data_IF_456879011415
#
_entry.id   IF_456879011415
#
_cell.length_a   1.000
_cell.length_b   1.000
_cell.length_c   1.000
_cell.angle_alpha   90.00
_cell.angle_beta   90.00
_cell.angle_gamma   90.00
#
_symmetry.space_group_name_H-M   'P 1'
#
loop_
_entity.id
_entity.type
_entity.pdbx_description
1 polymer ?
#
# COMPACT_ATOMS: atom_id res chain seq x y z
N UNK A 1 8.67 7.32 21.03
CA UNK A 1 8.44 8.99 20.22
C UNK A 1 9.60 8.53 18.59
N UNK A 2 9.28 8.08 17.67
CA UNK A 2 9.78 7.04 16.86
C UNK A 2 9.39 7.06 15.40
N UNK A 3 10.14 7.33 14.37
CA UNK A 3 10.13 6.70 13.09
C UNK A 3 10.34 5.13 13.17
N UNK A 4 9.20 4.92 12.10
CA UNK A 4 9.56 3.23 11.75
C UNK A 4 9.92 3.82 10.17
N UNK A 5 11.40 3.14 9.85
CA UNK A 5 11.76 3.03 8.55
C UNK A 5 11.42 1.59 8.12
N UNK A 6 10.72 1.11 7.10
CA UNK A 6 10.67 -0.01 6.22
C UNK A 6 10.00 0.50 4.88
N UNK A 7 10.23 0.61 4.06
CA UNK A 7 11.32 -0.04 2.97
C UNK A 7 12.64 0.40 2.39
N UNK A 8 13.66 0.00 2.44
CA UNK A 8 14.23 -1.22 1.34
C UNK A 8 14.83 -0.30 0.22
N UNK A 9 16.30 -0.29 -0.15
CA UNK A 9 16.23 -0.21 -1.60
C UNK A 9 15.22 -0.46 -2.58
N UNK A 10 13.78 0.10 -3.02
CA UNK A 10 13.01 -0.19 -3.59
C UNK A 10 13.53 0.22 -5.15
N UNK A 11 14.34 -0.61 -6.03
CA UNK A 11 14.04 0.16 -7.22
C UNK A 11 13.01 0.73 -7.90
N UNK A 12 12.65 2.27 -8.22
CA UNK A 12 11.57 2.51 -8.76
C UNK A 12 11.58 2.54 -10.52
N UNK A 13 11.07 2.07 -11.40
CA UNK A 13 11.16 2.60 -12.81
C UNK A 13 10.60 4.03 -13.14
N UNK A 14 11.18 4.86 -13.59
CA UNK A 14 10.94 5.93 -14.08
C UNK A 14 11.37 6.54 -15.30
N UNK A 15 10.32 6.27 -15.98
CA UNK A 15 10.35 6.51 -17.43
C UNK A 15 10.93 7.82 -18.15
N UNK A 16 12.36 7.69 -18.96
CA UNK A 16 12.64 8.32 -19.52
C UNK A 16 12.74 9.75 -20.64
N UNK A 17 10.84 9.73 -21.20
CA UNK A 17 10.68 10.53 -21.68
C UNK A 17 9.01 10.83 -21.64
N UNK A 18 8.80 12.26 -22.16
CA UNK A 18 7.58 12.30 -22.87
C UNK A 18 7.59 14.47 -22.13
N UNK A 19 8.28 14.93 -22.64
CA UNK A 19 7.45 16.38 -23.51
C UNK A 19 7.54 17.50 -22.16
N UNK A 20 8.16 18.56 -21.83
CA UNK A 20 8.73 19.69 -20.91
C UNK A 20 7.74 19.67 -19.62
N UNK A 21 8.99 19.09 -18.37
CA UNK A 21 9.01 19.43 -17.49
C UNK A 21 9.66 18.17 -16.78
N UNK A 22 11.40 18.47 -17.12
CA UNK A 22 12.66 17.89 -16.42
C UNK A 22 11.91 16.23 -15.41
N UNK A 23 12.68 15.65 -15.86
CA UNK A 23 12.78 13.87 -14.71
C UNK A 23 14.19 13.84 -14.14
N UNK A 24 14.42 14.84 -13.14
CA UNK A 24 15.56 14.01 -12.44
C UNK A 24 15.71 14.77 -11.33
N UNK A 25 16.99 14.17 -10.38
CA UNK A 25 16.97 14.96 -8.93
C UNK A 25 16.93 16.69 -8.77
N UNK A 26 16.28 16.88 -7.46
CA UNK A 26 16.16 18.36 -7.03
C UNK A 26 17.58 19.21 -6.88
N UNK A 27 18.07 18.28 -6.08
CA UNK A 27 19.67 19.06 -5.07
C UNK A 27 20.25 17.39 -5.51
N UNK A 28 21.47 17.59 -6.26
CA UNK A 28 22.98 16.88 -6.24
C UNK A 28 22.98 16.70 -4.94
N UNK A 29 23.32 14.72 -5.44
CA UNK A 29 23.72 13.97 -3.98
C UNK A 29 25.12 14.81 -3.55
N UNK A 30 25.01 14.96 -1.73
CA UNK A 30 26.17 15.28 -1.43
C UNK A 30 26.91 14.18 -1.36
N UNK A 31 28.09 14.41 -0.38
CA UNK A 31 29.32 12.77 -0.48
C UNK A 31 28.71 12.95 1.19
N UNK A 32 29.01 11.59 1.45
CA UNK A 32 28.88 10.97 2.95
C UNK A 32 29.71 11.95 4.20
N UNK A 33 30.55 12.51 3.88
CA UNK A 33 31.38 13.60 4.58
C UNK A 33 30.44 15.18 5.27
N UNK A 34 30.05 15.36 3.96
CA UNK A 34 29.14 16.33 3.92
C UNK A 34 28.10 16.50 4.56
N UNK A 35 26.84 14.99 4.69
CA UNK A 35 26.26 14.70 6.17
C UNK A 35 26.94 14.90 6.94
N UNK A 36 25.71 15.77 8.14
CA UNK A 36 26.11 15.68 9.42
C UNK A 36 26.03 14.55 10.43
N UNK A 37 26.83 14.15 11.17
CA UNK A 37 26.82 12.29 11.22
C UNK A 37 26.64 12.33 12.24
N UNK A 38 26.66 13.51 13.31
CA UNK A 38 25.51 13.55 14.67
C UNK A 38 23.89 13.70 14.32
N UNK A 39 23.40 13.02 15.10
CA UNK A 39 21.75 13.54 15.55
C UNK A 39 21.38 15.33 15.37
N UNK A 40 20.12 15.04 14.87
CA UNK A 40 19.56 16.63 15.31
C UNK A 40 19.19 16.57 16.46
N UNK A 41 19.29 17.90 16.75
CA UNK A 41 19.06 18.40 18.28
C UNK A 41 17.57 18.20 18.85
N UNK A 42 17.21 17.25 20.01
CA UNK A 42 16.02 17.67 20.58
C UNK A 42 15.26 18.22 21.57
N UNK A 43 14.05 18.54 21.57
CA UNK A 43 13.87 19.51 23.22
C UNK A 43 13.95 18.70 24.23
N UNK A 44 14.82 19.26 25.46
CA UNK A 44 15.29 18.96 26.74
C UNK A 44 13.84 17.84 27.01
N UNK A 45 14.58 16.76 27.71
CA UNK A 45 13.27 15.69 28.19
C UNK A 45 13.16 14.41 27.04
N UNK A 46 13.86 14.77 26.38
CA UNK A 46 13.46 13.49 24.88
C UNK A 46 14.86 13.65 24.38
N UNK A 47 14.98 12.04 23.81
CA UNK A 47 16.15 11.33 22.98
C UNK A 47 15.53 10.64 21.79
N UNK A 48 16.55 10.39 21.74
CA UNK A 48 16.37 9.38 19.75
C UNK A 48 16.71 8.26 20.60
N UNK A 49 16.30 7.38 20.03
CA UNK A 49 16.16 5.88 19.89
C UNK A 49 15.54 5.35 18.67
N UNK A 50 15.99 4.12 18.47
CA UNK A 50 15.85 3.23 17.33
C UNK A 50 15.78 1.62 17.90
N UNK A 51 14.33 1.99 17.19
CA UNK A 51 13.47 0.71 18.13
C UNK A 51 14.30 -1.08 17.41
N UNK A 52 14.81 -1.88 17.98
CA UNK A 52 14.98 -2.91 17.43
C UNK A 52 13.72 -3.97 17.42
N UNK A 53 13.05 -4.47 15.99
CA UNK A 53 12.13 -5.03 15.80
C UNK A 53 11.93 -6.55 16.00
N UNK A 54 13.30 -7.23 16.29
CA UNK A 54 13.37 -8.27 16.84
C UNK A 54 12.88 -8.75 17.76
N UNK A 55 13.13 -7.71 19.31
CA UNK A 55 12.74 -7.93 20.56
C UNK A 55 10.96 -7.90 20.87
N UNK A 56 10.59 -9.18 21.45
CA UNK A 56 8.84 -9.36 21.86
C UNK A 56 8.20 -8.23 22.55
N UNK A 57 8.76 -7.63 23.82
CA UNK A 57 8.67 -6.56 24.28
C UNK A 57 8.15 -5.56 23.32
N UNK A 58 9.72 -4.54 22.69
CA UNK A 58 9.56 -3.93 21.81
C UNK A 58 8.33 -3.90 20.65
N UNK A 59 8.74 -4.97 20.06
CA UNK A 59 7.38 -5.48 18.92
C UNK A 59 6.49 -5.38 19.67
N UNK A 60 5.58 -5.69 21.03
CA UNK A 60 4.51 -5.77 21.66
C UNK A 60 3.82 -4.25 21.55
N UNK A 61 4.92 -2.92 22.27
CA UNK A 61 4.76 -1.65 22.46
C UNK A 61 4.75 -1.29 20.83
N UNK A 62 5.22 -1.90 19.86
CA UNK A 62 5.29 -1.71 18.24
C UNK A 62 4.19 -2.46 17.60
N UNK A 63 4.15 -3.21 18.26
CA UNK A 63 2.56 -3.98 17.25
C UNK A 63 1.17 -3.18 17.72
N UNK A 64 0.98 -2.38 18.93
CA UNK A 64 0.11 -1.51 19.93
C UNK A 64 0.12 -0.08 19.00
N UNK A 65 1.76 -0.26 18.27
CA UNK A 65 1.88 1.04 17.82
C UNK A 65 1.80 0.93 16.17
N UNK A 66 2.08 0.08 15.24
CA UNK A 66 2.60 -0.43 13.69
C UNK A 66 2.51 -2.13 13.91
N UNK A 67 1.15 -2.53 13.45
CA UNK A 67 0.60 -2.94 12.17
C UNK A 67 1.71 -3.08 10.94
N UNK A 68 2.61 -2.70 10.76
CA UNK A 68 3.47 -3.08 9.45
C UNK A 68 5.26 -3.31 9.59
N UNK A 69 5.87 -4.48 9.22
CA UNK A 69 6.61 -4.56 8.35
C UNK A 69 8.38 -4.29 8.64
N UNK A 70 9.85 -4.82 8.32
CA UNK A 70 9.76 -6.29 7.38
C UNK A 70 10.78 -6.61 6.59
N UNK A 71 12.10 -6.02 5.83
CA UNK A 71 13.70 -6.47 5.48
C UNK A 71 14.10 -6.80 3.79
N UNK A 72 15.64 -6.83 3.28
CA UNK A 72 16.12 -6.55 2.23
C UNK A 72 16.62 -7.57 1.62
N UNK A 73 16.83 -7.05 0.50
CA UNK A 73 17.91 -7.42 -0.58
C UNK A 73 18.53 -7.28 -1.71
N UNK A 74 19.45 -7.76 -2.26
CA UNK A 74 20.61 -7.08 -3.49
C UNK A 74 20.15 -7.41 -5.11
N UNK A 75 20.67 -6.82 -5.82
CA UNK A 75 21.20 -7.16 -7.36
C UNK A 75 20.41 -6.35 -8.39
N UNK A 76 20.99 -5.42 -9.48
CA UNK A 76 21.44 -5.39 -11.04
C UNK A 76 20.45 -4.51 -11.82
N UNK A 77 21.31 -3.76 -13.09
CA UNK A 77 20.77 -3.70 -13.88
C UNK A 77 19.66 -3.02 -14.81
N UNK A 78 19.24 -2.04 -14.62
CA UNK A 78 18.58 -1.12 -15.27
C UNK A 78 18.56 0.71 -14.96
N UNK A 79 17.84 1.37 -15.69
CA UNK A 79 18.24 2.86 -15.62
C UNK A 79 16.61 3.34 -14.21
N UNK A 80 16.94 2.78 -13.47
CA UNK A 80 16.02 2.51 -11.27
C UNK A 80 16.88 3.16 -10.90
N UNK A 81 15.65 4.32 -10.16
CA UNK A 81 16.25 5.29 -9.49
C UNK A 81 16.18 4.49 -7.76
N UNK A 82 17.25 4.49 -7.00
CA UNK A 82 16.96 4.27 -5.72
C UNK A 82 16.67 5.05 -4.68
N UNK A 83 14.82 4.88 -4.16
CA UNK A 83 14.57 5.77 -3.45
C UNK A 83 14.18 5.00 -1.88
N UNK A 84 13.95 5.85 -0.98
CA UNK A 84 13.50 5.11 0.26
C UNK A 84 11.77 5.01 0.33
N UNK A 85 10.65 4.09 0.41
CA UNK A 85 9.71 4.43 1.27
C UNK A 85 9.35 4.85 2.57
N UNK A 86 8.55 6.13 2.48
CA UNK A 86 8.50 6.89 4.01
C UNK A 86 7.24 6.60 4.35
N UNK A 87 6.91 6.43 5.55
CA UNK A 87 5.31 6.10 5.81
C UNK A 87 5.69 5.69 7.59
N UNK A 88 4.53 6.38 8.16
CA UNK A 88 4.15 5.75 9.75
C UNK A 88 4.68 7.60 10.07
N UNK A 89 4.36 8.38 9.75
CA UNK A 89 4.90 9.91 10.43
C UNK A 89 4.05 10.06 11.41
N UNK A 90 4.30 9.36 12.64
CA UNK A 90 3.46 9.54 13.89
C UNK A 90 3.72 10.79 15.09
N UNK A 91 3.00 11.90 15.19
CA UNK A 91 3.15 12.67 16.94
C UNK A 91 2.22 12.46 17.61
N UNK A 92 2.49 11.92 18.98
CA UNK A 92 1.57 11.95 19.78
C UNK A 92 0.76 12.91 19.92
N UNK A 93 -0.87 12.88 20.01
CA UNK A 93 -1.91 14.39 19.92
C UNK A 93 -1.51 15.68 20.71
N UNK A 94 -1.06 15.26 21.93
CA UNK A 94 -0.20 16.56 23.41
C UNK A 94 1.11 17.24 22.43
N UNK A 95 1.51 16.44 21.46
CA UNK A 95 2.82 17.17 21.06
C UNK A 95 2.25 17.79 19.40
N UNK A 96 1.90 17.68 19.15
CA UNK A 96 1.29 17.73 17.05
C UNK A 96 1.74 19.52 17.46
N UNK A 97 1.35 20.42 18.59
CA UNK A 97 1.37 22.05 18.45
C UNK A 97 2.96 22.52 18.35
N UNK A 98 3.87 21.39 18.69
CA UNK A 98 5.61 21.33 18.68
C UNK A 98 6.55 21.64 18.37
N UNK A 99 5.83 22.01 16.51
CA UNK A 99 6.48 21.33 15.36
C UNK A 99 7.74 20.07 15.79
N UNK A 100 7.21 19.32 16.15
CA UNK A 100 8.54 18.24 15.88
C UNK A 100 8.68 17.36 14.65
N UNK A 101 7.65 16.96 13.97
CA UNK A 101 7.40 17.01 13.00
C UNK A 101 8.20 17.20 11.55
N UNK A 102 8.74 18.71 11.76
CA UNK A 102 9.73 19.06 10.50
C UNK A 102 11.35 18.73 10.99
N UNK A 103 11.49 18.66 12.50
CA UNK A 103 12.76 18.37 13.24
C UNK A 103 13.04 16.40 13.26
N UNK A 104 11.72 15.66 13.33
CA UNK A 104 11.65 14.24 12.95
C UNK A 104 12.20 14.07 11.41
N UNK A 105 11.34 14.82 10.25
CA UNK A 105 11.76 14.59 9.02
C UNK A 105 13.13 14.85 8.53
N UNK A 106 13.79 15.77 9.15
CA UNK A 106 15.67 16.30 9.28
C UNK A 106 16.25 15.32 9.59
N UNK A 107 15.86 14.80 10.59
CA UNK A 107 16.51 13.64 11.41
C UNK A 107 16.31 12.02 10.14
N UNK A 108 15.63 11.44 9.81
CA UNK A 108 15.49 10.51 8.91
C UNK A 108 15.97 11.21 7.81
N UNK A 109 15.78 12.12 6.83
CA UNK A 109 16.64 12.19 5.61
C UNK A 109 17.87 12.69 5.91
N UNK A 110 18.59 13.00 7.17
CA UNK A 110 19.98 12.30 7.93
C UNK A 110 20.68 11.15 7.68
N UNK A 111 19.32 9.75 8.32
CA UNK A 111 19.71 9.02 8.38
C UNK A 111 20.04 8.11 6.99
N UNK A 112 18.92 8.68 5.86
CA UNK A 112 18.60 7.77 4.74
C UNK A 112 19.92 8.25 3.74
N UNK A 113 20.13 9.51 4.11
CA UNK A 113 21.49 10.30 2.86
C UNK A 113 23.00 9.69 3.67
N UNK A 114 23.17 9.23 4.74
CA UNK A 114 24.06 8.55 5.16
C UNK A 114 24.45 7.32 4.79
N UNK A 115 23.19 6.23 4.02
CA UNK A 115 23.32 5.19 3.53
C UNK A 115 23.36 5.58 1.95
N UNK A 116 23.72 6.36 1.47
CA UNK A 116 24.34 7.05 0.07
C UNK A 116 22.90 7.34 -0.59
N UNK A 117 21.41 6.88 -0.15
CA UNK A 117 20.45 7.65 -0.69
C UNK A 117 19.88 8.77 -0.61
N UNK A 118 19.03 9.33 -1.82
CA UNK A 118 18.76 10.77 -1.51
C UNK A 118 17.74 11.27 -2.08
N UNK A 119 16.58 10.09 -2.73
CA UNK A 119 15.45 10.32 -2.69
C UNK A 119 14.28 9.58 -2.27
N UNK A 120 13.13 9.64 -1.87
CA UNK A 120 12.03 9.11 -1.37
C UNK A 120 10.49 9.35 -2.04
N UNK A 121 9.81 8.22 -1.69
CA UNK A 121 8.38 8.49 -1.71
C UNK A 121 7.87 8.20 -0.78
N UNK A 122 6.46 8.65 -1.14
CA UNK A 122 5.31 8.56 0.34
C UNK A 122 4.22 9.50 -0.13
N UNK A 123 3.28 9.13 1.07
CA UNK A 123 1.68 9.41 0.63
C UNK A 123 1.36 10.10 1.50
N UNK A 124 0.27 11.02 1.00
CA UNK A 124 -0.54 11.70 2.44
C UNK A 124 -1.64 12.08 2.10
N UNK A 125 -3.35 11.49 3.23
CA UNK A 125 -4.02 11.88 2.84
C UNK A 125 -4.71 13.33 2.62
N UNK A 126 -3.95 14.37 3.10
CA UNK A 126 -3.98 15.75 3.34
C UNK A 126 -2.98 15.50 1.80
N UNK A 127 -3.56 17.28 1.54
CA UNK A 127 -2.70 17.89 0.42
C UNK A 127 -1.59 18.41 0.83
N UNK A 128 -0.51 17.98 0.87
CA UNK A 128 0.73 18.92 0.78
C UNK A 128 1.18 19.29 -0.74
N UNK A 129 1.82 20.54 -0.80
CA UNK A 129 2.31 21.56 -2.03
C UNK A 129 2.79 20.37 -2.89
N UNK A 130 2.33 20.59 -4.03
CA UNK A 130 2.87 19.53 -5.23
C UNK A 130 3.00 18.05 -5.48
N UNK A 131 1.68 17.46 -5.50
CA UNK A 131 1.79 15.75 -5.41
C UNK A 131 1.74 15.75 -6.73
N UNK A 132 2.48 14.60 -7.10
CA UNK A 132 2.66 14.00 -8.48
C UNK A 132 1.16 13.48 -8.81
N UNK A 133 1.01 12.46 -8.20
CA UNK A 133 -0.56 12.23 -8.24
C UNK A 133 -1.52 11.67 -7.08
N UNK A 134 -2.80 11.77 -7.46
CA UNK A 134 -3.34 11.57 -6.71
C UNK A 134 -4.80 10.27 -6.79
N UNK A 135 -4.75 9.64 -5.73
CA UNK A 135 -5.46 8.35 -6.43
C UNK A 135 -6.52 8.27 -5.14
N UNK A 136 -8.15 8.05 -5.57
CA UNK A 136 -9.41 8.13 -4.78
C UNK A 136 -9.23 6.90 -4.20
N UNK A 137 -9.91 6.50 -2.96
CA UNK A 137 -10.21 5.93 -2.52
C UNK A 137 -11.61 5.10 -2.81
N UNK A 138 -11.80 3.36 -2.89
CA UNK A 138 -13.22 3.12 -3.23
C UNK A 138 -13.35 1.90 -2.29
N UNK A 139 -14.42 1.94 -2.20
CA UNK A 139 -15.36 0.93 -0.98
C UNK A 139 -16.06 -0.32 -1.41
N UNK A 140 -16.09 -1.25 -1.15
CA UNK A 140 -16.86 -2.86 -1.91
C UNK A 140 -17.38 -3.61 -0.41
N UNK A 141 -18.45 -2.88 -0.24
CA UNK A 141 -19.51 -3.19 0.77
C UNK A 141 -19.42 -5.03 0.79
N UNK A 142 -18.92 -5.85 1.72
CA UNK A 142 -18.79 -7.01 1.55
C UNK A 142 -20.18 -7.78 2.90
N UNK A 143 -19.95 -6.92 3.82
CA UNK A 143 -20.71 -6.89 4.86
C UNK A 143 -21.89 -5.58 5.60
N UNK A 144 -23.34 -5.30 4.80
CA UNK A 144 -23.74 -3.82 4.61
C UNK A 144 -24.66 -3.72 5.64
N UNK A 145 -24.55 -4.72 6.49
CA UNK A 145 -25.30 -4.10 7.91
C UNK A 145 -24.50 -3.70 8.91
N UNK A 146 -23.42 -4.74 8.88
CA UNK A 146 -22.31 -3.93 9.70
C UNK A 146 -21.90 -2.97 9.91
N UNK A 147 -21.31 -1.98 8.36
CA UNK A 147 -20.95 -1.22 8.00
C UNK A 147 -22.09 0.12 8.28
N UNK A 148 -23.31 0.04 8.00
CA UNK A 148 -24.07 0.77 8.22
C UNK A 148 -24.48 0.91 9.94
N UNK A 149 -24.82 -0.25 10.43
CA UNK A 149 -24.54 -0.04 12.23
C UNK A 149 -23.90 0.51 12.64
N UNK A 150 -22.38 0.31 12.32
CA UNK A 150 -21.11 0.75 12.58
C UNK A 150 -20.94 2.10 11.97
N UNK A 151 -21.88 2.45 11.54
CA UNK A 151 -21.61 4.37 10.72
C UNK A 151 -20.79 4.40 9.87
N UNK A 152 -19.52 3.24 9.11
CA UNK A 152 -18.78 3.36 8.35
C UNK A 152 -19.54 3.70 7.02
N UNK A 153 -20.70 3.07 6.19
CA UNK A 153 -21.34 3.85 5.61
C UNK A 153 -22.86 3.83 5.83
N UNK A 154 -23.57 4.41 5.16
CA UNK A 154 -24.82 5.38 5.07
C UNK A 154 -26.04 4.73 4.12
N UNK A 155 -27.29 4.06 4.18
CA UNK A 155 -28.06 3.98 3.45
C UNK A 155 -28.35 5.54 2.68
N UNK A 156 -28.03 4.97 1.51
CA UNK A 156 -28.81 5.79 0.21
C UNK A 156 -29.81 5.90 -0.03
N UNK A 157 -30.39 7.60 -0.27
CA UNK A 157 -31.59 7.68 -0.87
C UNK A 157 -32.45 6.42 -1.58
N UNK A 158 -33.71 6.62 -0.43
CA UNK A 158 -34.82 5.18 -1.01
C UNK A 158 -34.28 3.52 -1.18
N UNK A 159 -33.24 3.70 -0.38
CA UNK A 159 -32.61 2.36 -0.21
C UNK A 159 -33.24 1.86 1.03
N UNK A 160 -33.33 0.51 1.06
CA UNK A 160 -33.53 -0.77 2.26
C UNK A 160 -32.53 -1.20 2.50
N UNK A 161 -32.35 -1.83 4.06
CA UNK A 161 -31.52 -2.55 4.37
C UNK A 161 -31.44 -3.82 3.59
N UNK A 162 -32.95 -4.27 3.27
CA UNK A 162 -32.47 -5.30 2.61
C UNK A 162 -32.14 -5.34 1.24
N UNK A 163 -32.39 -4.22 0.37
CA UNK A 163 -32.43 -3.82 -0.86
C UNK A 163 -30.76 -3.96 -1.26
N UNK A 164 -29.96 -2.75 -0.14
CA UNK A 164 -28.53 -2.99 0.66
C UNK A 164 -27.81 -4.33 0.09
N UNK A 165 -28.60 -5.25 1.02
CA UNK A 165 -28.17 -6.53 1.07
C UNK A 165 -28.47 -7.32 0.34
N UNK A 166 -29.22 -7.28 -0.72
CA UNK A 166 -29.52 -7.75 -2.27
C UNK A 166 -28.52 -7.49 -3.18
N UNK A 167 -28.32 -6.07 -3.28
CA UNK A 167 -27.71 -4.99 -4.29
C UNK A 167 -25.89 -5.98 -4.12
N UNK A 168 -25.48 -6.34 -3.11
CA UNK A 168 -24.24 -6.07 -2.55
C UNK A 168 -23.84 -7.67 -2.53
N UNK A 169 -24.87 -8.62 -3.08
CA UNK A 169 -24.68 -10.29 -2.66
C UNK A 169 -23.90 -10.93 -3.41
N UNK A 170 -23.02 -11.34 -3.01
CA UNK A 170 -21.58 -12.16 -3.66
C UNK A 170 -22.46 -13.55 -3.39
N UNK A 171 -21.66 -14.89 -4.59
CA UNK A 171 -21.63 -16.10 -4.80
C UNK A 171 -20.96 -16.48 -3.40
N UNK A 172 -20.87 -17.99 -3.21
CA UNK A 172 -20.07 -18.35 -2.36
C UNK A 172 -18.89 -19.29 -3.06
N UNK A 173 -19.45 -19.38 -4.35
CA UNK A 173 -18.23 -20.60 -4.61
C UNK A 173 -17.65 -19.15 -5.80
N UNK A 174 -15.51 -19.28 -5.85
CA UNK A 174 -15.34 -18.51 -7.33
C UNK A 174 -15.91 -19.44 -8.56
N UNK A 175 -16.21 -18.15 -9.83
CA UNK A 175 -15.50 -18.81 -10.94
C UNK A 175 -14.92 -19.30 -11.28
N UNK A 176 -14.15 -18.82 -11.82
CA UNK A 176 -12.56 -19.10 -12.01
C UNK A 176 -12.37 -20.29 -12.15
N UNK A 177 -11.98 -21.38 -12.51
CA UNK A 177 -11.50 -22.99 -12.84
C UNK A 177 -9.83 -22.21 -12.50
N UNK A 178 -9.29 -23.20 -11.49
CA UNK A 178 -7.81 -22.89 -11.41
C UNK A 178 -7.61 -21.76 -10.47
N UNK A 179 -8.50 -20.89 -9.90
CA UNK A 179 -8.50 -20.09 -9.12
C UNK A 179 -8.25 -20.68 -7.57
N UNK A 180 -7.18 -20.27 -7.46
CA UNK A 180 -6.30 -21.13 -5.81
C UNK A 180 -5.78 -20.58 -5.00
N UNK A 181 -5.33 -20.36 -3.84
CA UNK A 181 -4.17 -19.73 -2.98
C UNK A 181 -2.74 -19.62 -3.37
N UNK A 182 -2.11 -18.83 -3.58
CA UNK A 182 -0.16 -19.03 -3.52
C UNK A 182 -0.02 -19.83 -3.08
N UNK A 183 0.81 -20.66 -3.84
CA UNK A 183 1.64 -21.39 -2.55
C UNK A 183 3.54 -21.32 -3.33
N UNK A 184 4.13 -22.08 -2.36
CA UNK A 184 5.90 -21.32 -2.90
C UNK A 184 6.47 -21.99 -4.22
N UNK A 185 5.72 -22.98 -4.59
CA UNK A 185 5.77 -23.44 -6.03
C UNK A 185 5.61 -22.17 -7.14
N UNK A 186 4.46 -21.40 -6.49
CA UNK A 186 4.46 -20.74 -7.68
C UNK A 186 5.21 -19.36 -8.05
N UNK A 187 5.71 -18.80 -7.02
CA UNK A 187 6.60 -17.67 -6.69
C UNK A 187 7.30 -17.48 -7.85
N UNK A 188 8.11 -18.18 -8.64
CA UNK A 188 8.97 -17.79 -9.76
C UNK A 188 8.51 -17.76 -10.98
N UNK A 189 7.03 -18.05 -10.92
CA UNK A 189 6.16 -17.71 -12.24
C UNK A 189 4.94 -16.46 -11.88
N UNK A 190 4.88 -16.07 -10.21
CA UNK A 190 4.02 -15.11 -10.23
C UNK A 190 5.32 -13.69 -9.98
N UNK A 191 6.00 -14.10 -9.80
CA UNK A 191 7.27 -12.67 -9.36
C UNK A 191 7.31 -12.37 -11.22
N UNK A 192 7.47 -13.23 -12.01
CA UNK A 192 7.80 -12.91 -13.33
C UNK A 192 6.73 -11.63 -13.85
N UNK A 193 5.58 -12.43 -13.68
CA UNK A 193 4.06 -12.51 -13.88
C UNK A 193 3.46 -10.57 -13.21
N UNK A 194 4.47 -10.40 -12.28
CA UNK A 194 4.30 -8.69 -11.53
C UNK A 194 5.17 -8.45 -12.34
N UNK A 195 6.37 -8.43 -12.02
CA UNK A 195 7.54 -7.67 -12.64
C UNK A 195 7.22 -7.32 -14.06
N UNK A 196 6.77 -8.52 -14.91
CA UNK A 196 6.16 -7.89 -16.51
C UNK A 196 5.09 -6.77 -16.17
N UNK A 197 4.35 -6.92 -15.56
CA UNK A 197 2.94 -6.17 -15.84
C UNK A 197 3.06 -4.81 -15.00
N UNK A 198 4.13 -4.26 -13.99
CA UNK A 198 4.44 -3.43 -13.44
C UNK A 198 5.21 -2.23 -14.19
N UNK A 199 6.30 -2.93 -15.42
CA UNK A 199 6.73 -2.06 -16.48
C UNK A 199 5.67 -1.18 -17.43
N UNK A 200 4.67 -1.57 -17.13
CA UNK A 200 3.75 -0.36 -17.86
C UNK A 200 3.00 0.68 -16.93
N UNK A 201 3.86 0.90 -16.01
CA UNK A 201 3.27 1.89 -15.16
C UNK A 201 4.68 2.91 -14.85
N UNK A 202 4.64 4.20 -14.67
CA UNK A 202 5.60 5.32 -14.61
C UNK A 202 6.05 5.26 -13.62
N UNK A 203 5.58 5.15 -12.35
CA UNK A 203 5.88 4.88 -10.91
C UNK A 203 5.60 3.36 -10.45
N UNK A 204 6.14 2.47 -10.35
CA UNK A 204 6.30 1.12 -9.83
C UNK A 204 7.60 0.58 -9.10
N UNK A 205 7.28 -0.12 -8.34
CA UNK A 205 8.68 -0.68 -6.88
C UNK A 205 8.88 -2.03 -8.30
N UNK A 206 10.45 -2.28 -8.30
CA UNK A 206 11.10 -3.57 -8.32
C UNK A 206 10.92 -4.06 -7.29
N UNK A 207 10.42 -5.32 -7.39
CA UNK A 207 10.70 -6.11 -6.29
C UNK A 207 11.72 -7.21 -6.58
N UNK A 208 12.97 -7.58 -5.81
CA UNK A 208 13.76 -8.90 -6.03
C UNK A 208 12.19 -9.91 -5.55
N UNK A 209 13.07 -11.58 -5.95
CA UNK A 209 12.52 -12.64 -5.46
C UNK A 209 11.90 -12.78 -4.08
N UNK A 210 13.07 -12.62 -3.05
CA UNK A 210 13.07 -12.90 -1.64
C UNK A 210 11.50 -11.92 -1.10
N UNK A 211 12.17 -10.25 -1.68
CA UNK A 211 10.73 -9.64 -1.21
C UNK A 211 9.13 -9.72 -1.97
N UNK A 212 9.26 -10.64 -2.92
CA UNK A 212 8.17 -10.99 -3.62
C UNK A 212 7.73 -12.16 -2.88
N UNK A 213 8.37 -13.13 -2.35
CA UNK A 213 8.32 -14.02 -0.83
C UNK A 213 8.11 -13.32 0.24
N UNK A 214 8.49 -12.31 0.35
CA UNK A 214 7.64 -11.61 2.28
C UNK A 214 6.81 -11.33 1.83
N UNK A 215 6.29 -10.28 0.67
CA UNK A 215 5.05 -9.61 0.62
C UNK A 215 3.90 -10.17 0.25
N UNK A 216 3.92 -11.44 -0.80
CA UNK A 216 2.72 -11.88 -1.29
C UNK A 216 2.84 -13.71 -0.84
N UNK A 217 3.60 -14.34 -0.08
CA UNK A 217 2.87 -15.88 0.54
C UNK A 217 2.32 -15.21 1.55
N UNK A 218 1.25 -16.28 1.01
CA UNK A 218 0.03 -15.84 2.06
C UNK A 218 0.41 -16.12 3.44
N UNK A 219 0.07 -15.06 4.39
CA UNK A 219 0.25 -15.23 5.71
C UNK A 219 -1.10 -14.88 6.49
N UNK A 220 -2.26 -15.98 7.54
CA UNK A 220 -2.84 -15.73 7.61
C UNK A 220 -3.42 -14.31 8.74
N UNK A 221 -4.12 -13.34 8.53
CA UNK A 221 -4.66 -12.49 8.79
C UNK A 221 -3.92 -11.12 8.56
N UNK A 222 -2.68 -11.28 7.81
CA UNK A 222 -2.10 -10.41 7.21
C UNK A 222 -2.12 -10.13 5.68
N UNK A 223 -1.64 -11.08 4.90
CA UNK A 223 -1.91 -11.21 3.29
C UNK A 223 -2.57 -12.42 2.88
N UNK A 224 -3.45 -11.99 2.14
CA UNK A 224 -3.96 -13.06 1.25
C UNK A 224 -3.67 -13.26 -0.23
N UNK A 225 -3.20 -13.93 -0.56
CA UNK A 225 -2.52 -14.03 -2.56
C UNK A 225 -3.19 -14.98 -2.71
N UNK A 226 -3.82 -15.29 -4.38
CA UNK A 226 -4.14 -16.57 -5.24
C UNK A 226 -3.60 -16.25 -6.51
N UNK A 227 -3.79 -17.12 -7.62
CA UNK A 227 -3.13 -17.19 -8.64
C UNK A 227 -4.58 -18.05 -9.70
N UNK A 228 -4.40 -18.30 -10.47
CA UNK A 228 -5.23 -18.48 -11.69
C UNK A 228 -4.29 -19.74 -12.65
N UNK A 229 -4.21 -20.31 -12.24
CA UNK A 229 -3.71 -21.74 -12.97
C UNK A 229 -4.50 -22.71 -14.37
N UNK A 230 -4.05 -22.64 -15.06
CA UNK A 230 -4.34 -22.95 -16.39
C UNK A 230 -2.96 -23.39 -17.05
N UNK A 231 -3.33 -25.65 -17.47
CA UNK A 231 -2.31 -26.33 -17.91
C UNK A 231 -1.52 -26.09 -17.81
N UNK A 232 -0.94 -26.08 -16.16
CA UNK A 232 0.39 -26.11 -15.12
C UNK A 232 1.47 -24.74 -15.25
N UNK A 233 0.21 -24.07 -15.80
CA UNK A 233 1.05 -22.58 -16.15
C UNK A 233 -0.16 -21.57 -14.83
N UNK A 234 0.95 -20.39 -14.24
CA UNK A 234 -0.36 -19.64 -13.34
C UNK A 234 -0.64 -18.25 -14.96
N UNK A 235 -1.08 -17.85 -15.24
CA UNK A 235 -1.88 -16.66 -15.95
C UNK A 235 -2.51 -15.87 -15.81
N UNK A 236 -2.80 -15.47 -13.92
CA UNK A 236 -3.41 -14.33 -13.16
C UNK A 236 -2.98 -14.13 -12.21
N UNK A 237 -2.54 -13.48 -11.27
CA UNK A 237 -2.80 -13.07 -9.74
C UNK A 237 -3.57 -11.69 -9.16
N UNK A 238 -3.35 -12.40 -7.60
CA UNK A 238 -4.59 -11.54 -7.18
C UNK A 238 -4.12 -11.10 -5.33
N UNK A 239 -4.05 -10.14 -5.14
CA UNK A 239 -3.93 -9.88 -3.50
C UNK A 239 -4.52 -8.95 -2.67
N UNK A 240 -4.71 -9.33 -1.72
CA UNK A 240 -4.91 -8.36 -1.12
C UNK A 240 -4.54 -8.41 0.85
N UNK A 241 -4.80 -7.29 1.54
CA UNK A 241 -3.39 -7.30 2.83
C UNK A 241 -4.78 -6.88 3.64
N UNK A 242 -4.73 -7.46 4.74
CA UNK A 242 -6.28 -7.00 6.16
C UNK A 242 -5.46 -5.70 7.26
N UNK A 243 -6.40 -5.02 6.83
CA UNK A 243 -6.12 -3.63 7.55
C UNK A 243 -7.08 -3.71 8.63
N UNK A 244 -6.96 -4.36 10.52
CA UNK A 244 -8.47 -4.44 11.36
C UNK A 244 -8.71 -2.89 11.30
N UNK A 245 -9.89 -2.18 11.73
CA UNK A 245 -9.52 -1.03 12.39
C UNK A 245 -11.14 -0.97 13.75
N UNK A 246 -10.47 -0.75 14.91
CA UNK A 246 -11.12 -0.27 16.11
C UNK A 246 -12.48 0.68 15.60
N UNK A 247 -14.13 0.16 16.25
CA UNK A 247 -14.72 0.56 16.44
C UNK A 247 -15.32 1.08 17.54
N UNK A 248 -14.69 2.35 17.72
CA UNK A 248 -15.01 2.97 19.09
C UNK A 248 -16.42 3.44 19.65
N UNK A 249 -16.69 2.68 21.10
CA UNK A 249 -17.80 3.25 21.38
C UNK A 249 -19.01 2.53 20.88
N UNK A 250 -18.82 1.09 19.82
CA UNK A 250 -20.60 0.85 19.66
C UNK A 250 -20.63 -0.73 20.69
N UNK A 251 -21.85 -1.11 21.11
CA UNK A 251 -21.90 -1.80 21.93
C UNK A 251 -21.82 -3.33 21.35
N UNK A 252 -21.94 -3.62 19.88
CA UNK A 252 -21.94 -5.08 19.48
C UNK A 252 -20.33 -5.33 18.98
N UNK A 253 -19.84 -4.50 18.10
CA UNK A 253 -18.89 -4.51 16.98
C UNK A 253 -17.28 -4.00 18.04
N UNK A 254 -16.98 -4.44 18.16
CA UNK A 254 -14.78 -3.99 18.49
C UNK A 254 -14.65 -3.52 17.23
N UNK A 255 -14.35 -4.12 16.29
CA UNK A 255 -13.48 -4.45 15.01
C UNK A 255 -14.31 -4.29 14.10
N UNK A 256 -13.49 -3.46 12.97
CA UNK A 256 -13.94 -3.92 11.58
C UNK A 256 -12.55 -4.34 10.50
N UNK A 257 -13.06 -5.53 10.06
CA UNK A 257 -12.05 -6.07 9.13
C UNK A 257 -11.80 -5.73 7.69
N UNK A 258 -11.03 -4.91 7.32
CA UNK A 258 -10.99 -4.37 6.24
C UNK A 258 -10.03 -5.28 5.29
N UNK A 259 -10.13 -5.67 4.12
CA UNK A 259 -9.36 -5.71 2.82
C UNK A 259 -8.92 -4.82 2.05
N UNK A 260 -7.12 -4.70 2.04
CA UNK A 260 -7.03 -3.40 0.83
C UNK A 260 -6.52 -4.44 -0.40
N UNK A 261 -7.08 -4.25 -1.49
CA UNK A 261 -6.60 -4.74 -2.67
C UNK A 261 -4.86 -4.18 -2.93
N UNK A 262 -4.24 -5.03 -3.19
CA UNK A 262 -2.57 -4.63 -3.20
C UNK A 262 -2.37 -5.00 -4.53
N UNK A 263 -1.68 -5.90 -5.19
CA UNK A 263 -1.45 -5.78 -6.32
C UNK A 263 -1.57 -7.36 -7.25
N UNK A 264 -2.23 -6.59 -8.42
CA UNK A 264 -3.25 -7.74 -9.30
C UNK A 264 -2.94 -7.61 -10.76
N UNK A 265 -2.91 -8.41 -11.07
CA UNK A 265 -2.73 -9.10 -12.56
C UNK A 265 -3.28 -9.90 -13.59
N UNK A 266 -4.22 -9.56 -14.51
CA UNK A 266 -5.13 -10.39 -15.45
C UNK A 266 -4.68 -10.28 -16.85
N UNK A 267 -4.44 -11.39 -17.22
CA UNK A 267 -3.92 -11.89 -18.20
C UNK A 267 -4.69 -12.74 -19.42
N UNK A 268 -5.27 -13.63 -18.83
CA UNK A 268 -6.56 -14.44 -19.48
C UNK A 268 -8.22 -14.61 -18.70
N UNK A 269 -7.70 -14.03 -17.79
CA UNK A 269 -9.04 -13.98 -17.43
C UNK A 269 -9.87 -12.22 -17.03
N UNK A 270 -11.14 -12.45 -17.38
CA UNK A 270 -11.03 -10.29 -17.13
C UNK A 270 -10.79 -9.94 -15.97
N UNK A 271 -10.75 -8.81 -15.90
CA UNK A 271 -10.28 -8.15 -14.41
C UNK A 271 -11.74 -8.28 -13.41
N UNK A 272 -12.97 -7.91 -14.51
CA UNK A 272 -14.54 -8.06 -13.60
C UNK A 272 -14.91 -9.64 -12.76
N UNK A 273 -14.02 -10.22 -13.66
CA UNK A 273 -13.95 -11.92 -12.95
C UNK A 273 -12.98 -12.64 -11.95
N UNK A 274 -12.00 -12.15 -12.44
CA UNK A 274 -10.73 -12.21 -11.32
C UNK A 274 -11.00 -11.43 -9.88
N UNK A 275 -11.40 -10.40 -10.17
CA UNK A 275 -11.42 -9.48 -8.93
C UNK A 275 -13.38 -9.66 -7.92
N UNK A 276 -13.90 -10.28 -9.05
CA UNK A 276 -15.34 -10.86 -8.12
C UNK A 276 -15.04 -12.14 -7.53
N UNK A 277 -14.19 -13.03 -8.03
CA UNK A 277 -13.70 -13.89 -7.08
C UNK A 277 -12.86 -13.93 -5.74
N UNK A 278 -11.70 -12.66 -5.79
CA UNK A 278 -11.10 -11.95 -4.99
C UNK A 278 -11.66 -11.56 -3.76
N UNK A 279 -12.96 -10.38 -4.25
CA UNK A 279 -13.90 -10.47 -3.35
C UNK A 279 -14.97 -10.93 -2.74
N UNK A 280 -15.45 -12.73 -3.32
CA UNK A 280 -15.78 -14.05 -3.12
C UNK A 280 -14.92 -14.48 -1.80
N UNK A 281 -13.61 -14.47 -1.90
CA UNK A 281 -13.41 -15.19 -0.84
C UNK A 281 -12.40 -14.24 0.41
N UNK A 282 -12.74 -12.72 0.27
CA UNK A 282 -12.50 -12.16 1.06
C UNK A 282 -13.73 -11.87 1.75
N UNK A 283 -14.56 -12.03 1.36
CA UNK A 283 -16.25 -12.12 1.72
C UNK A 283 -16.06 -13.49 2.61
N UNK A 284 -15.47 -14.85 2.32
CA UNK A 284 -15.68 -16.21 3.19
C UNK A 284 -14.60 -15.99 4.07
N UNK A 285 -13.60 -15.03 3.81
CA UNK A 285 -13.13 -14.71 4.83
C UNK A 285 -13.08 -13.53 6.04
N UNK A 286 -14.74 -13.46 5.94
CA UNK A 286 -15.19 -12.93 7.13
C UNK A 286 -14.61 -11.28 7.09
N UNK A 287 -14.22 -10.51 5.77
CA UNK A 287 -14.20 -9.09 5.48
C UNK A 287 -15.40 -8.80 5.78
N UNK A 288 -15.49 -7.11 6.09
CA UNK A 288 -16.51 -6.39 5.97
C UNK A 288 -16.63 -5.46 4.90
N UNK A 289 -15.67 -4.99 4.46
CA UNK A 289 -15.30 -3.91 3.36
C UNK A 289 -14.19 -4.94 2.53
N UNK A 290 -14.18 -4.22 1.38
CA UNK A 290 -12.73 -4.42 0.61
C UNK A 290 -12.63 -3.02 -0.06
N UNK A 291 -11.32 -2.69 -0.14
CA UNK A 291 -10.69 -1.21 -0.36
C UNK A 291 -10.16 -1.46 -1.70
N UNK A 292 -9.72 -0.46 -2.48
CA UNK A 292 -8.87 0.19 -3.48
C UNK A 292 -8.73 1.07 -3.67
N UNK A 293 -7.81 1.50 -4.83
CA UNK A 293 -7.19 2.76 -4.72
C UNK A 293 -7.87 2.49 -6.81
N UNK A 294 -8.00 3.54 -7.37
CA UNK A 294 -7.97 4.05 -8.65
C UNK A 294 -6.48 3.75 -9.16
N UNK A 295 -5.75 3.73 -9.25
CA UNK A 295 -4.71 3.15 -9.55
C UNK A 295 -4.80 1.96 -10.24
N UNK A 296 -3.17 1.94 -11.35
CA UNK A 296 -3.15 0.86 -11.92
C UNK A 296 -4.34 1.07 -13.31
N UNK A 297 -4.87 -0.72 -13.29
CA UNK A 297 -6.18 -0.44 -13.97
C UNK A 297 -7.24 -0.91 -13.49
N UNK A 298 -7.25 -0.70 -12.12
CA UNK A 298 -7.98 -0.68 -10.80
C UNK A 298 -9.83 -0.47 -11.60
N UNK A 299 -9.93 0.72 -11.94
CA UNK A 299 -11.07 1.59 -13.06
C UNK A 299 -11.68 0.51 -13.75
N UNK A 300 -11.18 -0.77 -14.32
CA UNK A 300 -11.42 -1.65 -15.22
C UNK A 300 -12.54 -1.93 -14.54
N UNK A 301 -12.89 -2.45 -13.45
CA UNK A 301 -13.82 -3.18 -12.32
C UNK A 301 -14.35 -2.59 -11.63
N UNK A 302 -14.06 -1.35 -11.09
CA UNK A 302 -14.47 -0.62 -9.60
C UNK A 302 -15.90 -0.33 -9.85
N UNK A 303 -16.39 0.60 -11.00
CA UNK A 303 -18.11 0.69 -10.89
C UNK A 303 -18.70 -1.00 -11.21
N UNK A 304 -18.36 -1.84 -12.19
CA UNK A 304 -19.09 -2.68 -12.14
C UNK A 304 -19.25 -3.20 -11.43
N UNK A 305 -18.35 -3.62 -10.39
CA UNK A 305 -18.44 -4.78 -9.07
C UNK A 305 -18.57 -3.81 -7.88
N UNK A 306 -19.52 -2.86 -8.05
CA UNK A 306 -20.46 -1.62 -6.92
C UNK A 306 -19.36 -1.64 -6.08
N UNK A 307 -17.79 -1.11 -6.09
CA UNK A 307 -17.84 -0.56 -5.65
C UNK A 307 -17.98 0.67 -5.56
N UNK A 308 -18.04 1.54 -3.97
CA UNK A 308 -18.38 3.20 -4.33
C UNK A 308 -17.24 3.36 -3.83
N UNK A 309 -17.41 5.49 -4.28
CA UNK A 309 -16.19 6.28 -4.54
C UNK A 309 -16.42 6.80 -2.66
N UNK A 310 -15.03 6.60 -2.00
CA UNK A 310 -14.81 7.39 -0.85
C UNK A 310 -14.40 8.67 -0.95
N UNK A 311 -15.22 9.05 0.23
CA UNK A 311 -14.31 10.29 0.04
C UNK A 311 -12.60 11.33 0.62
N UNK A 312 -11.95 10.09 1.25
CA UNK A 312 -10.32 10.51 0.90
C UNK A 312 -9.75 9.93 -0.84
N UNK A 313 -8.77 10.80 -0.76
CA UNK A 313 -7.75 10.69 -1.68
C UNK A 313 -6.70 11.04 -1.31
N UNK A 314 -5.76 9.96 -1.67
CA UNK A 314 -4.28 9.91 -1.18
C UNK A 314 -3.34 10.27 -2.12
N UNK A 315 -2.60 10.91 -1.90
CA UNK A 315 -1.78 12.16 -2.79
C UNK A 315 -0.35 11.56 -2.32
N UNK A 316 0.08 11.56 -3.87
CA UNK A 316 1.51 10.74 -3.82
C UNK A 316 2.59 11.67 -4.14
N UNK A 317 3.83 11.72 -3.49
CA UNK A 317 4.81 12.87 -3.48
C UNK A 317 6.60 12.20 -3.36
N UNK A 318 7.18 12.79 -4.20
CA UNK A 318 8.79 12.57 -4.26
C UNK A 318 9.30 13.60 -3.53
N UNK A 319 10.37 13.14 -2.55
CA UNK A 319 11.56 14.09 -2.43
C UNK A 319 12.40 13.86 -3.02
N UNK A 320 12.99 14.79 -3.20
CA UNK A 320 14.79 15.34 -4.44
C UNK A 320 13.79 15.08 -5.04
N UNK A 321 12.98 14.80 -5.84
CA UNK A 321 12.93 14.43 -7.35
C UNK A 321 12.01 15.17 -7.87
N UNK A 322 11.99 15.43 -9.20
CA UNK A 322 11.37 16.37 -10.04
C UNK A 322 10.63 15.68 -10.91
N UNK A 323 9.69 15.04 -11.41
CA UNK A 323 9.01 14.79 -12.61
C UNK A 323 7.79 15.34 -13.07
N UNK A 324 6.55 15.33 -14.06
CA UNK A 324 5.76 15.37 -14.45
C UNK A 324 4.63 14.59 -13.49
N UNK A 325 3.56 15.25 -13.34
CA UNK A 325 2.64 15.01 -12.82
C UNK A 325 1.99 13.75 -13.89
N UNK A 326 1.20 12.65 -13.16
CA UNK A 326 0.81 11.10 -13.76
C UNK A 326 -0.49 11.34 -13.60
N UNK A 327 -1.44 10.62 -13.80
CA UNK A 327 -2.64 10.04 -13.86
C UNK A 327 -2.71 8.89 -12.95
N UNK A 328 -3.99 8.32 -11.94
CA UNK A 328 -4.10 7.28 -11.13
C UNK A 328 -3.74 6.19 -12.19
N UNK A 329 -3.77 6.06 -13.28
CA UNK A 329 -3.58 4.75 -14.03
C UNK A 329 -1.91 4.30 -14.19
N UNK A 330 -1.06 5.39 -14.19
CA UNK A 330 0.24 5.34 -14.45
C UNK A 330 0.90 5.12 -13.08
N UNK A 331 0.26 5.37 -11.98
CA UNK A 331 1.28 4.94 -10.61
C UNK A 331 0.35 3.10 -9.94
N UNK A 332 1.52 2.49 -10.23
CA UNK A 332 1.63 1.00 -10.26
C UNK A 332 2.41 1.03 -8.85
N UNK A 333 2.49 1.72 -7.72
CA UNK A 333 2.90 1.84 -6.68
C UNK A 333 1.83 1.64 -5.64
N UNK A 334 1.54 0.48 -4.84
CA UNK A 334 0.82 0.55 -3.40
C UNK A 334 1.53 0.55 -2.41
N UNK A 335 1.51 1.97 -1.55
CA UNK A 335 1.63 2.36 -0.30
C UNK A 335 0.79 1.47 0.67
N UNK A 336 1.64 0.90 1.95
CA UNK A 336 1.09 0.11 3.24
C UNK A 336 0.03 0.79 3.83
#
# INVERSE_FOLDING_TARGET
MFFLFESKNIYFLVAEDIGEDVNEAIEAEKDISEIKQEPYNLPDGFFWDTLDLQNPEVLQDLYHLLNENYVEDDDNMFSQQEMVEINFLCVHKKLRSKRLAPVLIKEITRRVNLTGIFQAVYTAGVLLPRPMASCRYWHRSLNPRKLIEVKFSHLGKNMTMQRTLKLYRLPSDTATRGFRRLKPQDVDSCHRLLANYLKRFDLAPVFSREQFVHWFLPQDKIIDSYVVETGGKVTDFVSYYTLPSTVMHHPTYKTLKAAYSFYNVSSSTPWKVLMKDALITAKNADYDVFNALDLMENSKFLEELKFGQGDGNLQYYLYNWRCPKMSPEKVGLVLQ
#
